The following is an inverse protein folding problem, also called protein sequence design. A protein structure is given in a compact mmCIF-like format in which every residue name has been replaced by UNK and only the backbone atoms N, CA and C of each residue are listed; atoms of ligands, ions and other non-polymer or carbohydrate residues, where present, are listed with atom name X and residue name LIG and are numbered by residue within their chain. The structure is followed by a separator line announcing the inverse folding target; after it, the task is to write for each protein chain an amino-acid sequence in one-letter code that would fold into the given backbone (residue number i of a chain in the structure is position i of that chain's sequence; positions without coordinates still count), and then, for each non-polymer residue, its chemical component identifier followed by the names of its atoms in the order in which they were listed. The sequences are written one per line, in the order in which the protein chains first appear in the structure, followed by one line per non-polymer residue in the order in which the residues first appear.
data_IF_298061349256
#
_entry.id   IF_298061349256
#
_cell.length_a   1.000
_cell.length_b   1.000
_cell.length_c   1.000
_cell.angle_alpha   90.00
_cell.angle_beta   90.00
_cell.angle_gamma   90.00
#
_symmetry.space_group_name_H-M   'P 1'
#
loop_
_entity.id
_entity.type
_entity.pdbx_description
1 polymer ?
#
# COMPACT_ATOMS: atom_id res chain seq x y z
N UNK A 1 -5.55 -12.28 41.03
CA UNK A 1 -6.07 -11.49 39.99
C UNK A 1 -5.40 -10.77 39.37
N UNK A 2 -4.39 -10.62 39.48
CA UNK A 2 -3.12 -9.45 38.45
C UNK A 2 -2.53 -10.46 37.37
N UNK A 3 -2.17 -11.76 37.34
CA UNK A 3 -2.06 -12.66 36.47
C UNK A 3 -2.30 -12.87 35.18
N UNK A 4 -3.70 -12.86 35.57
CA UNK A 4 -4.40 -12.97 34.17
C UNK A 4 -5.07 -11.95 33.25
N UNK A 5 -4.37 -11.15 33.77
CA UNK A 5 -4.79 -9.85 32.79
C UNK A 5 -3.14 -9.32 31.78
N UNK A 6 -2.08 -10.22 33.09
CA UNK A 6 -0.99 -10.18 31.90
C UNK A 6 -0.44 -11.37 30.93
N UNK A 7 -1.03 -12.50 31.29
CA UNK A 7 -1.28 -13.59 30.47
C UNK A 7 -1.94 -13.01 28.86
N UNK A 8 -3.24 -11.84 29.04
CA UNK A 8 -4.04 -11.71 27.76
C UNK A 8 -3.06 -10.82 27.03
N UNK A 9 -2.43 -9.80 27.79
CA UNK A 9 -1.77 -9.29 26.41
C UNK A 9 -0.77 -9.54 25.95
N UNK A 10 -0.24 -10.84 26.20
CA UNK A 10 0.66 -11.38 26.03
C UNK A 10 0.31 -12.44 24.18
N UNK A 11 -0.45 -12.24 24.05
CA UNK A 11 -1.50 -12.83 23.27
C UNK A 11 -1.53 -12.02 22.10
N UNK A 12 -1.78 -11.18 22.12
CA UNK A 12 -1.73 -9.84 21.17
C UNK A 12 -0.10 -9.59 20.66
N UNK A 13 0.84 -9.82 21.34
CA UNK A 13 2.29 -9.76 20.64
C UNK A 13 2.20 -11.15 19.50
N UNK A 14 1.60 -11.68 19.60
CA UNK A 14 2.18 -12.79 18.35
C UNK A 14 1.32 -12.75 17.11
N UNK A 15 0.48 -12.46 17.53
CA UNK A 15 -0.15 -11.63 15.67
C UNK A 15 0.42 -10.59 15.23
N UNK A 16 0.97 -11.35 14.36
CA UNK A 16 1.51 -10.02 13.13
C UNK A 16 0.34 -9.39 12.81
N UNK A 17 0.11 -8.82 13.13
CA UNK A 17 -1.13 -7.25 12.66
C UNK A 17 -0.28 -6.79 11.62
N UNK A 18 0.11 -7.78 10.20
CA UNK A 18 0.26 -7.15 9.36
C UNK A 18 -0.66 -6.26 8.65
N UNK A 19 -0.36 -4.92 8.74
CA UNK A 19 -1.10 -3.75 8.64
C UNK A 19 -2.55 -3.41 7.16
N UNK A 20 -3.54 -3.78 7.41
CA UNK A 20 -4.53 -3.95 6.13
C UNK A 20 -4.13 -3.05 5.23
N UNK A 21 -3.48 -1.87 5.61
CA UNK A 21 -2.98 -1.36 4.67
C UNK A 21 -2.08 -0.88 3.73
N UNK A 22 -0.84 -2.00 4.71
CA UNK A 22 0.26 -2.53 4.07
C UNK A 22 0.18 -3.28 3.32
N UNK A 23 -0.77 -4.51 3.17
CA UNK A 23 -1.52 -5.45 2.45
C UNK A 23 -2.30 -4.94 1.20
N UNK A 24 -2.52 -3.88 0.79
CA UNK A 24 -3.50 -3.20 0.43
C UNK A 24 -2.45 -2.05 -0.93
N UNK A 25 -1.81 -1.43 -0.08
CA UNK A 25 -0.71 -0.62 -0.44
C UNK A 25 0.63 -1.47 -1.20
N UNK A 26 0.86 -2.68 -1.09
CA UNK A 26 1.26 -3.98 -1.75
C UNK A 26 0.60 -4.13 -3.32
N UNK A 27 -0.83 -4.56 -3.18
CA UNK A 27 -1.25 -5.04 -4.07
C UNK A 27 -1.80 -3.46 -5.40
N UNK A 28 -1.98 -2.26 -4.90
CA UNK A 28 -1.64 -1.09 -5.88
C UNK A 28 -0.58 -0.93 -6.22
N UNK A 29 0.94 -1.27 -5.15
CA UNK A 29 2.06 -0.99 -5.82
C UNK A 29 2.56 -1.92 -7.28
N UNK A 30 1.96 -3.23 -6.72
CA UNK A 30 2.04 -3.85 -8.16
C UNK A 30 1.67 -3.16 -9.40
N UNK A 31 0.66 -3.35 -9.40
CA UNK A 31 0.10 -2.57 -10.56
C UNK A 31 0.46 -1.77 -11.05
N UNK A 32 1.43 -0.53 -10.76
CA UNK A 32 1.90 0.18 -11.20
C UNK A 32 3.08 0.02 -11.52
N UNK A 33 3.90 -1.34 -11.08
CA UNK A 33 4.92 -2.07 -11.73
C UNK A 33 4.68 -2.85 -12.51
N UNK A 34 3.42 -3.22 -13.07
CA UNK A 34 2.89 -3.83 -13.94
C UNK A 34 2.51 -2.76 -15.08
N UNK A 35 1.90 -1.71 -14.87
CA UNK A 35 1.51 -0.74 -15.86
C UNK A 35 2.78 0.41 -16.05
N UNK A 36 3.94 0.42 -15.18
CA UNK A 36 4.52 1.79 -15.74
C UNK A 36 6.39 1.39 -15.35
N UNK A 37 6.17 0.12 -15.47
CA UNK A 37 7.95 -0.28 -15.18
C UNK A 37 8.17 -1.92 -15.82
N UNK A 38 7.02 -2.69 -16.32
CA UNK A 38 6.94 -4.02 -16.28
C UNK A 38 8.39 -4.48 -17.33
N UNK A 39 8.51 -3.57 -18.66
CA UNK A 39 9.52 -3.99 -19.14
C UNK A 39 11.23 -3.24 -18.67
N UNK A 40 11.25 -2.43 -17.83
CA UNK A 40 12.40 -1.92 -16.74
C UNK A 40 12.98 -3.12 -15.82
N UNK A 41 14.37 -2.81 -15.89
CA UNK A 41 15.32 -4.09 -14.77
C UNK A 41 14.69 -4.07 -13.67
N UNK A 42 14.98 -4.86 -13.01
CA UNK A 42 14.28 -5.48 -11.25
C UNK A 42 14.72 -4.34 -10.28
N UNK A 43 15.99 -3.81 -10.98
CA UNK A 43 16.40 -2.56 -10.00
C UNK A 43 15.49 -1.43 -9.88
N UNK A 44 14.96 -1.12 -10.87
CA UNK A 44 14.18 0.02 -11.01
C UNK A 44 12.82 -0.32 -10.80
N UNK A 45 12.30 -1.47 -11.04
CA UNK A 45 11.04 -2.07 -10.23
C UNK A 45 10.89 -2.42 -8.84
N UNK A 46 11.78 -2.40 -8.18
CA UNK A 46 12.17 -2.45 -6.77
C UNK A 46 11.87 -0.95 -6.24
N UNK A 47 12.77 0.14 -6.92
CA UNK A 47 12.61 1.39 -6.47
C UNK A 47 11.35 2.39 -6.69
N UNK A 48 10.38 1.27 -7.75
CA UNK A 48 9.42 2.35 -8.35
C UNK A 48 8.56 1.47 -6.78
N UNK A 49 8.74 0.46 -6.63
CA UNK A 49 7.81 -0.33 -5.92
C UNK A 49 7.96 0.55 -4.59
N UNK A 50 9.32 0.97 -3.80
CA UNK A 50 9.47 1.23 -2.58
C UNK A 50 9.05 2.66 -2.48
N UNK A 51 9.17 3.46 -3.97
CA UNK A 51 8.69 4.87 -3.62
C UNK A 51 7.15 5.08 -3.65
N UNK A 52 6.18 3.68 -4.67
CA UNK A 52 5.20 3.92 -4.24
C UNK A 52 4.33 3.22 -2.64
N UNK A 53 5.42 2.39 -2.26
CA UNK A 53 4.66 2.16 -0.84
C UNK A 53 4.84 3.25 -0.22
N UNK A 54 6.05 3.99 -0.06
CA UNK A 54 6.15 5.19 0.82
C UNK A 54 4.89 5.97 1.07
N UNK A 55 4.39 6.65 -0.59
CA UNK A 55 3.78 7.36 -0.93
C UNK A 55 2.17 6.89 -0.47
N UNK A 56 1.71 5.48 -0.84
CA UNK A 56 0.97 4.94 -0.06
C UNK A 56 0.76 5.00 1.43
N UNK A 57 1.72 4.89 2.05
CA UNK A 57 1.37 4.97 3.34
C UNK A 57 1.45 6.47 3.74
N UNK A 58 1.89 7.02 3.09
CA UNK A 58 1.81 8.65 3.32
C UNK A 58 0.16 9.21 3.04
N UNK A 59 -0.39 8.88 2.16
CA UNK A 59 -1.32 9.20 1.54
C UNK A 59 -2.47 8.37 0.97
N UNK A 60 -2.61 7.64 2.13
CA UNK A 60 -2.89 6.31 2.31
C UNK A 60 -4.93 6.44 2.00
N UNK A 61 -5.27 7.06 2.59
CA UNK A 61 -6.75 7.49 2.73
C UNK A 61 -7.23 8.16 0.82
N UNK A 62 -6.29 8.42 0.30
CA UNK A 62 -6.58 9.05 -1.18
C UNK A 62 -6.41 8.21 -2.30
N UNK A 63 -5.03 7.05 -1.77
CA UNK A 63 -5.26 6.17 -2.86
C UNK A 63 -5.56 5.11 -2.90
N UNK A 64 -6.58 4.46 -1.28
CA UNK A 64 -7.19 3.62 -1.24
C UNK A 64 -7.96 3.31 -2.01
N UNK A 65 -8.90 4.63 -2.32
CA UNK A 65 -9.92 5.06 -3.12
C UNK A 65 -9.58 4.71 -4.42
N UNK A 66 -8.60 4.81 -5.17
CA UNK A 66 -8.25 4.93 -6.46
C UNK A 66 -7.90 3.01 -6.55
N UNK A 67 -7.98 2.49 -5.60
CA UNK A 67 -7.73 1.26 -5.98
C UNK A 67 -8.89 0.15 -6.45
N UNK A 68 -9.17 -0.36 -7.59
CA UNK A 68 -10.24 -1.28 -8.17
C UNK A 68 -9.43 -2.59 -8.75
N UNK A 69 -9.52 -3.62 -8.59
CA UNK A 69 -8.93 -4.80 -8.83
C UNK A 69 -9.07 -4.97 -10.80
N UNK A 70 -10.32 -3.94 -11.07
CA UNK A 70 -10.66 -3.83 -12.51
C UNK A 70 -9.95 -2.64 -12.83
N UNK A 71 -9.19 -2.05 -12.21
CA UNK A 71 -9.02 -0.36 -13.24
C UNK A 71 -7.74 -0.80 -13.86
N UNK A 72 -7.65 -0.20 -15.21
CA UNK A 72 -6.61 -0.14 -16.07
C UNK A 72 -6.06 0.79 -15.91
N UNK A 73 -4.61 0.95 -16.40
CA UNK A 73 -3.53 1.55 -16.01
C UNK A 73 -3.50 3.25 -16.08
N UNK A 74 -4.02 3.50 -16.96
CA UNK A 74 -5.08 4.66 -16.91
C UNK A 74 -5.66 5.83 -15.78
N UNK A 75 -6.80 4.33 -16.02
CA UNK A 75 -7.82 5.00 -14.33
C UNK A 75 -7.02 5.07 -13.48
N UNK A 76 -6.27 3.98 -13.21
CA UNK A 76 -5.39 3.72 -11.91
C UNK A 76 -4.16 5.44 -11.45
N UNK A 77 -3.53 5.45 -12.57
CA UNK A 77 -2.59 6.57 -12.66
C UNK A 77 -3.20 7.79 -12.50
N UNK A 78 -4.61 8.42 -13.15
CA UNK A 78 -4.87 9.01 -13.25
C UNK A 78 -5.63 9.65 -11.76
N UNK A 79 -6.43 8.74 -11.14
CA UNK A 79 -6.87 8.73 -9.77
C UNK A 79 -5.82 8.67 -8.65
N UNK A 80 -4.73 8.60 -8.87
CA UNK A 80 -3.84 8.61 -7.90
C UNK A 80 -3.10 9.76 -8.21
N UNK A 81 -2.84 10.31 -9.24
CA UNK A 81 -2.16 11.84 -9.66
C UNK A 81 -3.12 12.88 -9.13
N UNK A 82 -4.53 12.74 -9.47
CA UNK A 82 -5.74 13.53 -8.85
C UNK A 82 -5.69 13.34 -7.28
N UNK A 83 -5.76 12.17 -6.77
CA UNK A 83 -5.99 12.33 -5.12
C UNK A 83 -4.59 12.71 -4.34
N UNK A 84 -3.96 12.94 -5.37
CA UNK A 84 -1.89 13.70 -4.82
C UNK A 84 -2.64 15.19 -5.11
N UNK A 85 -2.71 15.70 -6.45
CA UNK A 85 -2.37 16.67 -6.48
C UNK A 85 -3.68 17.92 -6.20
N UNK A 86 -5.16 17.46 -5.54
CA UNK A 86 -5.82 17.87 -5.36
C UNK A 86 -5.64 18.50 -3.63
N UNK A 87 -4.47 18.14 -2.72
CA UNK A 87 -4.20 18.61 -1.74
C UNK A 87 -3.03 19.93 -1.90
N UNK A 88 -2.81 20.06 -3.17
CA UNK A 88 -2.09 21.59 -3.00
C UNK A 88 -2.61 22.63 -4.06
#
# INVERSE_FOLDING_TARGET
MRFVAISMLAICGLFSCKDPVEETCLKICDRVIQCAAKDHATNIQNQIRISCIDGCAIHQSDILECYSDDADCEELGECMFNSIMSQY
#
